data_IF_632638556798
#
_entry.id   IF_632638556798
#
_cell.length_a   1.000
_cell.length_b   1.000
_cell.length_c   1.000
_cell.angle_alpha   90.00
_cell.angle_beta   90.00
_cell.angle_gamma   90.00
#
_symmetry.space_group_name_H-M   'P 1'
#
loop_
_entity.id
_entity.type
_entity.pdbx_description
1 polymer ?
#
# COMPACT_ATOMS: atom_id res chain seq x y z
N UNK A 1 10.33 -19.65 -40.22
CA UNK A 1 10.25 -20.72 -39.44
C UNK A 1 11.17 -19.68 -38.12
N UNK A 2 10.68 -19.36 -36.51
CA UNK A 2 9.91 -18.95 -35.85
C UNK A 2 10.42 -18.84 -34.26
N UNK A 3 9.94 -17.94 -33.83
CA UNK A 3 10.03 -17.86 -31.89
C UNK A 3 10.87 -16.93 -31.53
N UNK A 4 10.39 -15.62 -30.95
CA UNK A 4 11.31 -14.64 -30.76
C UNK A 4 11.80 -15.09 -29.23
N UNK A 5 12.83 -14.07 -28.88
CA UNK A 5 13.69 -14.40 -28.07
C UNK A 5 14.30 -13.69 -27.61
N UNK A 6 13.31 -12.52 -26.78
CA UNK A 6 14.02 -11.56 -25.90
C UNK A 6 12.51 -11.08 -25.47
N UNK A 7 11.45 -12.20 -24.29
CA UNK A 7 10.61 -11.53 -23.77
C UNK A 7 10.65 -10.69 -22.38
N UNK A 8 12.00 -11.14 -22.00
CA UNK A 8 11.96 -10.51 -20.68
C UNK A 8 13.62 -9.57 -20.56
N UNK A 9 13.49 -8.51 -19.92
CA UNK A 9 14.78 -7.68 -20.18
C UNK A 9 15.52 -7.73 -18.62
N UNK A 10 14.57 -8.08 -18.07
CA UNK A 10 15.48 -8.17 -16.18
C UNK A 10 14.43 -9.58 -15.40
N UNK A 11 15.68 -9.70 -15.25
CA UNK A 11 14.98 -11.28 -14.21
C UNK A 11 15.50 -10.38 -12.35
N UNK A 12 14.36 -11.39 -11.70
CA UNK A 12 14.70 -11.46 -10.08
C UNK A 12 14.41 -13.01 -10.14
N UNK A 13 15.20 -13.76 -8.69
CA UNK A 13 15.43 -14.56 -8.19
C UNK A 13 15.39 -14.63 -6.43
N UNK A 14 14.79 -15.58 -6.45
CA UNK A 14 14.40 -15.56 -4.20
C UNK A 14 14.54 -16.79 -4.41
N UNK A 15 15.64 -17.16 -3.68
CA UNK A 15 15.87 -18.79 -3.22
C UNK A 15 14.97 -18.84 -1.99
N UNK A 16 14.59 -20.01 -1.88
CA UNK A 16 13.43 -20.68 -0.48
C UNK A 16 14.32 -22.14 -0.46
N UNK A 17 14.11 -22.25 1.11
CA UNK A 17 14.59 -23.15 1.82
C UNK A 17 13.34 -24.11 1.63
N UNK A 18 13.46 -25.37 1.21
CA UNK A 18 12.15 -26.17 1.57
C UNK A 18 12.05 -26.61 2.68
N UNK A 19 10.71 -26.61 2.69
CA UNK A 19 10.25 -27.38 3.89
C UNK A 19 10.27 -26.73 4.89
N UNK A 20 10.49 -25.49 5.13
CA UNK A 20 10.92 -24.24 6.23
C UNK A 20 9.39 -23.35 5.76
N UNK A 21 9.38 -22.10 6.50
CA UNK A 21 8.27 -21.08 6.56
C UNK A 21 8.94 -20.29 5.95
N UNK A 22 9.63 -19.95 4.84
CA UNK A 22 10.44 -19.47 3.82
C UNK A 22 9.31 -20.21 2.39
N UNK A 23 8.50 -20.99 2.58
CA UNK A 23 7.74 -21.38 1.21
C UNK A 23 6.53 -21.34 1.64
N UNK A 24 5.75 -21.12 2.75
CA UNK A 24 4.63 -20.17 3.26
C UNK A 24 4.46 -18.73 2.44
N UNK A 25 5.64 -18.35 2.71
CA UNK A 25 5.33 -16.20 2.32
C UNK A 25 5.82 -16.41 1.05
N UNK A 26 6.56 -16.99 0.31
CA UNK A 26 6.97 -17.47 -1.54
C UNK A 26 5.43 -17.78 -1.85
N UNK A 27 4.85 -18.36 -1.61
CA UNK A 27 3.62 -18.33 -1.70
C UNK A 27 2.29 -17.12 -1.42
N UNK A 28 2.88 -16.41 -0.99
CA UNK A 28 2.35 -15.47 -1.08
C UNK A 28 2.79 -14.01 -1.81
N UNK A 29 3.92 -13.97 -1.94
CA UNK A 29 4.65 -13.53 -2.81
C UNK A 29 4.52 -13.67 -3.84
N UNK A 30 4.23 -14.95 -4.91
CA UNK A 30 4.06 -15.69 -6.10
C UNK A 30 2.64 -14.67 -6.68
N UNK A 31 1.35 -14.84 -5.73
CA UNK A 31 0.45 -14.47 -5.96
C UNK A 31 0.75 -12.89 -5.69
N UNK A 32 1.17 -12.16 -5.03
CA UNK A 32 0.92 -10.66 -5.40
C UNK A 32 2.17 -10.26 -6.50
N UNK A 33 3.09 -10.83 -7.37
CA UNK A 33 4.14 -10.70 -8.39
C UNK A 33 2.84 -10.84 -9.64
N UNK A 34 1.93 -11.90 -9.65
CA UNK A 34 1.39 -12.50 -10.33
C UNK A 34 -0.20 -11.29 -10.63
N UNK A 35 -0.45 -10.94 -9.55
CA UNK A 35 -1.36 -9.61 -9.61
C UNK A 35 -0.77 -8.03 -9.63
N UNK A 36 0.44 -8.24 -9.72
CA UNK A 36 1.12 -7.14 -10.39
C UNK A 36 1.17 -7.15 -11.86
N UNK A 37 1.01 -8.57 -12.56
CA UNK A 37 1.27 -8.24 -13.67
C UNK A 37 2.75 -9.04 -13.92
N UNK A 38 3.16 -9.52 -13.22
CA UNK A 38 4.51 -9.97 -13.73
C UNK A 38 4.38 -11.58 -14.07
N UNK A 39 5.54 -12.08 -14.83
CA UNK A 39 6.01 -13.31 -15.48
C UNK A 39 6.80 -13.67 -14.27
N UNK A 40 6.20 -15.25 -13.80
CA UNK A 40 6.70 -15.97 -12.55
C UNK A 40 7.11 -17.35 -12.94
N UNK A 41 8.10 -18.13 -12.62
CA UNK A 41 8.48 -19.39 -12.60
C UNK A 41 9.19 -19.69 -11.54
N UNK A 42 8.64 -20.68 -11.22
CA UNK A 42 9.02 -21.95 -10.25
C UNK A 42 10.23 -22.98 -10.90
N UNK A 43 11.53 -22.53 -10.06
CA UNK A 43 13.02 -23.63 -10.95
C UNK A 43 12.76 -24.36 -9.44
N UNK A 44 12.66 -25.65 -10.04
CA UNK A 44 13.21 -26.74 -8.80
C UNK A 44 14.62 -27.38 -8.88
N UNK A 45 15.13 -27.46 -9.83
CA UNK A 45 15.97 -27.97 -10.37
C UNK A 45 17.08 -27.09 -11.41
N UNK A 46 18.34 -26.81 -10.28
CA UNK A 46 18.98 -25.81 -10.87
C UNK A 46 20.13 -25.80 -9.13
N UNK A 47 21.33 -26.07 -9.23
CA UNK A 47 22.50 -26.27 -10.36
C UNK A 47 22.24 -27.75 -11.22
N UNK A 48 23.05 -27.47 -12.90
CA UNK A 48 23.02 -29.16 -13.29
C UNK A 48 23.82 -30.10 -12.25
N UNK A 49 23.12 -31.30 -12.21
CA UNK A 49 23.18 -32.46 -12.04
C UNK A 49 25.47 -32.37 -11.33
N UNK A 50 25.55 -32.21 -12.50
CA UNK A 50 26.94 -32.61 -12.87
C UNK A 50 28.18 -31.19 -12.16
N UNK A 51 27.61 -30.16 -12.20
CA UNK A 51 28.16 -28.77 -11.65
C UNK A 51 28.53 -29.06 -10.06
N UNK A 52 28.13 -30.22 -9.36
CA UNK A 52 29.08 -30.20 -7.83
C UNK A 52 29.93 -29.84 -7.90
N UNK A 53 30.97 -30.21 -8.18
CA UNK A 53 32.04 -30.14 -8.39
C UNK A 53 33.17 -28.78 -7.84
N UNK A 54 32.37 -27.97 -9.06
CA UNK A 54 32.74 -26.86 -9.32
C UNK A 54 31.99 -25.67 -8.18
N UNK A 55 31.01 -26.35 -7.25
CA UNK A 55 30.15 -25.49 -6.22
C UNK A 55 31.25 -25.45 -5.19
N UNK A 56 31.09 -24.20 -4.06
CA UNK A 56 30.94 -24.44 -2.32
C UNK A 56 30.02 -25.16 -2.07
N UNK A 57 30.60 -25.61 -0.51
CA UNK A 57 30.08 -26.38 0.24
C UNK A 57 29.57 -28.02 -0.47
N UNK A 58 30.46 -28.25 -1.74
CA UNK A 58 30.05 -29.79 -2.05
C UNK A 58 30.40 -30.85 -1.43
N UNK A 59 31.20 -30.34 -0.25
CA UNK A 59 31.96 -31.89 0.55
C UNK A 59 31.21 -32.26 1.67
N UNK A 60 30.64 -32.97 2.14
CA UNK A 60 29.99 -33.22 3.83
C UNK A 60 30.74 -32.45 5.01
N UNK A 61 32.41 -32.66 4.70
CA UNK A 61 33.76 -31.76 5.47
C UNK A 61 33.01 -30.53 5.26
N UNK A 62 33.12 -29.75 4.30
CA UNK A 62 33.16 -27.92 4.25
C UNK A 62 31.60 -27.44 5.26
N UNK A 63 30.53 -28.58 4.67
CA UNK A 63 29.31 -28.55 5.16
C UNK A 63 29.08 -28.53 6.72
N UNK A 64 30.00 -29.33 7.40
CA UNK A 64 29.66 -29.68 8.89
C UNK A 64 30.53 -28.20 9.20
N UNK A 65 32.01 -28.04 8.85
CA UNK A 65 32.07 -26.67 8.88
C UNK A 65 31.43 -25.74 9.06
N UNK A 66 30.38 -25.55 8.07
CA UNK A 66 29.82 -24.13 8.40
C UNK A 66 28.92 -24.37 9.06
N UNK A 67 28.10 -25.57 9.67
CA UNK A 67 27.68 -26.08 10.41
C UNK A 67 27.63 -25.59 11.78
N UNK A 68 28.87 -26.08 12.55
CA UNK A 68 29.71 -25.75 13.45
C UNK A 68 29.79 -24.02 13.53
N UNK A 69 29.68 -23.54 12.56
CA UNK A 69 29.97 -22.19 12.46
C UNK A 69 28.80 -21.17 12.81
N UNK A 70 27.85 -21.57 12.60
CA UNK A 70 26.73 -21.42 12.47
C UNK A 70 26.08 -21.26 13.88
N UNK A 71 26.50 -22.42 14.32
CA UNK A 71 26.23 -23.34 15.45
C UNK A 71 26.82 -22.22 16.86
N UNK A 72 27.87 -21.87 16.50
CA UNK A 72 28.65 -20.89 17.37
C UNK A 72 28.38 -19.03 17.49
N UNK A 73 27.82 -19.21 16.17
CA UNK A 73 27.74 -17.88 15.86
C UNK A 73 26.13 -17.53 16.46
N UNK A 74 25.61 -18.23 16.91
CA UNK A 74 23.73 -18.23 17.81
C UNK A 74 23.07 -17.39 17.04
N UNK A 75 22.24 -17.19 17.66
CA UNK A 75 20.98 -16.23 17.19
C UNK A 75 21.26 -14.68 17.19
N UNK A 76 22.72 -13.97 17.72
CA UNK A 76 22.79 -13.08 17.68
C UNK A 76 22.92 -12.43 16.33
N UNK A 77 23.79 -13.07 15.52
CA UNK A 77 23.78 -12.98 14.01
C UNK A 77 22.28 -13.04 13.06
N UNK A 78 21.22 -13.78 13.76
CA UNK A 78 19.59 -13.91 13.08
C UNK A 78 19.06 -12.78 13.67
N UNK A 79 19.19 -11.79 13.06
CA UNK A 79 18.69 -10.62 12.87
C UNK A 79 18.15 -9.80 11.71
N UNK A 80 17.37 -9.23 11.28
CA UNK A 80 17.40 -7.88 10.48
C UNK A 80 18.22 -6.95 10.61
N UNK A 81 19.18 -6.34 9.55
CA UNK A 81 20.21 -5.37 9.66
C UNK A 81 19.01 -4.06 10.64
N UNK A 82 19.10 -3.71 11.09
CA UNK A 82 18.07 -2.28 11.74
C UNK A 82 19.15 -1.04 10.94
N UNK A 83 18.64 -0.72 9.89
CA UNK A 83 19.25 0.66 9.51
C UNK A 83 18.75 1.84 10.65
N UNK A 84 19.44 2.44 10.71
CA UNK A 84 19.06 3.63 11.82
C UNK A 84 17.96 4.70 11.59
N UNK A 85 17.85 4.81 10.47
CA UNK A 85 16.76 5.56 9.52
C UNK A 85 15.64 4.93 8.07
N UNK A 86 14.63 4.82 9.17
CA UNK A 86 13.37 4.14 8.59
C UNK A 86 12.73 5.53 7.50
N UNK A 87 13.56 5.39 6.20
CA UNK A 87 13.04 5.82 4.99
C UNK A 87 11.08 5.90 4.88
N UNK A 88 10.63 5.05 4.96
CA UNK A 88 9.38 4.31 4.96
C UNK A 88 8.34 5.67 6.15
N UNK A 89 8.72 5.97 7.24
CA UNK A 89 8.13 6.63 8.01
C UNK A 89 8.07 8.11 7.57
N UNK A 90 8.90 8.40 6.53
CA UNK A 90 8.41 9.98 6.61
C UNK A 90 7.80 10.23 5.79
N UNK A 91 7.06 8.80 5.14
CA UNK A 91 6.10 9.50 4.28
C UNK A 91 4.82 9.35 4.83
N UNK A 92 4.47 9.20 5.76
CA UNK A 92 3.17 8.87 7.21
C UNK A 92 3.05 10.49 8.16
N UNK A 93 4.09 10.99 8.05
CA UNK A 93 4.28 12.36 8.87
C UNK A 93 3.44 13.66 7.96
N UNK A 94 3.33 13.74 7.07
CA UNK A 94 3.08 14.52 6.51
C UNK A 94 1.42 15.09 6.56
N UNK A 95 0.85 14.20 6.65
CA UNK A 95 -0.66 14.18 6.68
C UNK A 95 -1.55 14.03 7.99
N UNK A 96 -1.58 15.52 8.71
CA UNK A 96 -2.04 15.90 9.85
C UNK A 96 -3.30 16.26 9.77
N UNK A 97 -4.23 15.56 10.14
CA UNK A 97 -6.11 15.56 9.76
C UNK A 97 -6.22 16.54 11.15
N UNK A 98 -6.28 17.48 10.74
CA UNK A 98 -6.94 18.65 11.84
C UNK A 98 -8.49 18.67 11.99
N UNK A 99 -9.00 18.51 12.97
CA UNK A 99 -10.60 18.37 12.97
C UNK A 99 -11.53 19.47 12.96
N UNK A 100 -11.82 20.14 11.97
CA UNK A 100 -12.53 21.62 11.88
C UNK A 100 -13.59 21.34 10.78
N UNK A 101 -14.52 22.16 11.32
CA UNK A 101 -15.66 22.21 10.34
C UNK A 101 -15.48 22.82 9.18
N UNK A 102 -16.43 22.12 8.34
CA UNK A 102 -16.46 22.51 6.64
C UNK A 102 -15.99 24.09 6.64
N UNK A 103 -16.51 24.88 6.88
CA UNK A 103 -16.39 26.28 6.90
C UNK A 103 -15.46 26.72 7.76
N UNK A 104 -14.53 26.20 8.45
CA UNK A 104 -13.42 27.29 9.35
C UNK A 104 -12.42 26.92 8.15
N UNK A 105 -12.54 25.76 7.84
CA UNK A 105 -11.50 25.29 6.73
C UNK A 105 -11.23 25.80 5.26
N UNK A 106 -12.85 26.37 5.05
CA UNK A 106 -12.86 27.10 3.36
C UNK A 106 -12.92 28.49 3.53
N UNK A 107 -12.50 29.30 4.90
CA UNK A 107 -12.47 30.55 5.03
C UNK A 107 -13.81 31.10 5.08
N UNK A 108 -15.15 30.96 4.52
CA UNK A 108 -16.40 31.21 5.00
C UNK A 108 -17.07 31.29 6.26
N UNK A 109 -16.20 31.19 7.04
CA UNK A 109 -16.69 31.81 8.64
C UNK A 109 -17.45 32.80 8.96
N UNK A 110 -18.13 33.02 8.61
CA UNK A 110 -18.69 34.56 8.99
C UNK A 110 -19.27 35.64 7.73
N UNK A 111 -19.17 34.60 6.48
CA UNK A 111 -19.23 35.49 5.60
C UNK A 111 -20.79 34.73 5.31
N UNK A 112 -22.11 35.39 5.43
CA UNK A 112 -23.55 35.44 4.85
C UNK A 112 -23.08 35.58 3.62
N UNK A 113 -23.72 35.44 2.55
CA UNK A 113 -24.53 35.31 1.14
C UNK A 113 -25.30 36.23 1.22
N UNK A 114 -24.71 37.74 0.65
CA UNK A 114 -25.53 38.64 0.31
C UNK A 114 -26.12 38.66 -1.20
N UNK A 115 -27.02 38.02 -1.73
CA UNK A 115 -27.95 37.65 -2.60
C UNK A 115 -28.29 39.13 -2.70
N UNK A 116 -27.99 39.95 -3.76
CA UNK A 116 -28.30 41.44 -4.51
C UNK A 116 -29.42 40.96 -5.60
N UNK A 117 -30.41 41.38 -5.64
CA UNK A 117 -31.60 40.57 -6.58
C UNK A 117 -31.32 41.37 -7.83
N UNK A 118 -30.52 41.09 -8.96
CA UNK A 118 -30.60 41.95 -10.42
C UNK A 118 -31.81 41.64 -11.27
N UNK A 119 -32.57 41.93 -11.07
CA UNK A 119 -34.07 41.58 -11.92
C UNK A 119 -35.45 41.78 -11.17
N UNK A 120 -35.69 43.35 -12.04
CA UNK A 120 -36.90 44.31 -12.08
C UNK A 120 -38.27 43.64 -11.17
N UNK A 121 -38.55 45.26 -10.76
CA UNK A 121 -40.08 45.80 -10.59
C UNK A 121 -40.72 44.55 -9.51
N UNK A 122 -41.11 45.29 -8.09
CA UNK A 122 -42.11 46.19 -8.41
C UNK A 122 -41.85 47.08 -6.48
N UNK A 123 -42.72 47.81 -6.48
CA UNK A 123 -42.64 48.80 -4.95
C UNK A 123 -43.30 47.51 -3.97
N UNK A 124 -43.28 48.31 -2.31
CA UNK A 124 -43.77 48.23 -1.32
C UNK A 124 -43.80 47.07 -0.17
N UNK A 125 -43.40 47.73 0.55
CA UNK A 125 -43.75 47.34 2.09
C UNK A 125 -44.07 46.14 2.68
N UNK A 126 -43.33 45.78 3.67
CA UNK A 126 -43.69 45.68 4.83
C UNK A 126 -44.39 44.13 4.58
N UNK A 127 -43.73 43.07 5.17
CA UNK A 127 -44.33 41.92 6.63
C UNK A 127 -43.33 40.79 6.11
N UNK A 128 -42.95 40.19 7.65
CA UNK A 128 -42.63 38.94 7.91
C UNK A 128 -43.76 38.11 7.90
N UNK A 129 -43.46 36.77 6.56
CA UNK A 129 -44.91 35.86 6.33
C UNK A 129 -43.74 34.63 7.27
N UNK A 130 -44.07 34.13 8.13
CA UNK A 130 -43.86 32.75 8.73
C UNK A 130 -44.01 32.15 8.32
N UNK A 131 -43.01 31.02 7.50
CA UNK A 131 -43.44 30.03 6.34
C UNK A 131 -43.98 28.83 6.89
N UNK A 132 -44.64 28.70 6.82
CA UNK A 132 -45.90 27.45 7.24
C UNK A 132 -45.07 26.17 6.96
N UNK A 133 -44.57 25.50 8.47
CA UNK A 133 -44.11 23.98 8.13
C UNK A 133 -44.39 23.37 7.33
N UNK A 134 -45.68 23.15 7.41
CA UNK A 134 -46.75 22.17 6.69
C UNK A 134 -46.48 22.29 5.16
N UNK A 135 -46.36 23.41 4.17
CA UNK A 135 -46.36 23.31 2.98
C UNK A 135 -44.57 23.30 2.65
N UNK A 136 -43.90 22.43 3.42
CA UNK A 136 -42.47 22.27 3.10
C UNK A 136 -42.67 20.97 2.03
N UNK A 137 -41.52 20.50 1.22
CA UNK A 137 -41.52 19.47 0.28
C UNK A 137 -40.71 18.25 1.21
N UNK A 138 -41.51 17.11 0.71
CA UNK A 138 -41.64 16.19 1.20
C UNK A 138 -40.37 15.96 1.83
N UNK A 139 -38.96 16.05 1.32
CA UNK A 139 -37.51 15.53 1.55
C UNK A 139 -36.75 16.32 2.48
N UNK A 140 -37.75 17.81 3.09
CA UNK A 140 -36.99 18.46 3.93
C UNK A 140 -37.54 18.43 5.56
N UNK A 141 -38.94 17.34 5.52
CA UNK A 141 -39.34 17.45 7.10
C UNK A 141 -38.42 16.58 7.84
N UNK A 142 -37.74 15.57 7.35
CA UNK A 142 -37.06 14.59 8.18
C UNK A 142 -35.89 15.51 8.68
N UNK A 143 -35.38 16.89 8.77
CA UNK A 143 -34.47 17.16 9.37
C UNK A 143 -34.17 18.04 10.59
N UNK A 144 -35.62 18.55 11.29
CA UNK A 144 -36.03 19.29 12.46
C UNK A 144 -36.81 18.49 13.09
N UNK A 145 -36.04 17.05 13.85
CA UNK A 145 -36.98 16.74 15.46
C UNK A 145 -35.48 16.35 16.37
#
# INVERSE_FOLDING_TARGET
>A
MAGGKEEYNAFFYSLVSTDTQEMYYSSKRQQFLIDQGYSFKIITSLPPPDSGADLSFHSLKDQLDLLNNLLVAGDDMVGLEQLEEDTDGMALLKARRSMGSMRAMSGANGMIYMEYNTGKSKQVGQSKKVKDPAKRHSLFKKRFT
#
